data_IF_346986696926
#
_entry.id   IF_346986696926
#
_cell.length_a   1.000
_cell.length_b   1.000
_cell.length_c   1.000
_cell.angle_alpha   90.00
_cell.angle_beta   90.00
_cell.angle_gamma   90.00
#
_symmetry.space_group_name_H-M   'P 1'
#
loop_
_entity.id
_entity.type
_entity.pdbx_description
1 polymer ?
#
# COMPACT_ATOMS: atom_id res chain seq x y z
N UNK A 1 7.55 -9.18 -2.45
CA UNK A 1 6.04 -7.99 -1.81
C UNK A 1 6.15 -6.98 -3.06
N UNK A 2 5.38 -6.63 -3.33
CA UNK A 2 4.76 -5.73 -4.52
C UNK A 2 3.47 -5.02 -3.83
N UNK A 3 3.84 -3.48 -4.30
CA UNK A 3 2.59 -2.64 -3.67
C UNK A 3 1.11 -2.94 -4.95
N UNK A 4 0.09 -3.05 -3.95
CA UNK A 4 -0.89 -3.58 -4.55
C UNK A 4 -1.93 -2.36 -4.23
N UNK A 5 -2.60 -2.17 -4.88
CA UNK A 5 -4.37 -1.50 -4.68
C UNK A 5 -5.26 -2.43 -5.39
N UNK A 6 -6.39 -1.62 -4.09
CA UNK A 6 -7.30 -2.71 -4.41
C UNK A 6 -8.96 -0.95 -4.07
N UNK A 7 -9.81 -1.32 -4.86
CA UNK A 7 -11.03 -0.50 -4.31
C UNK A 7 -12.07 -0.69 -3.87
N UNK A 8 -12.97 -0.34 -2.72
CA UNK A 8 -13.88 -0.73 -2.41
C UNK A 8 -14.87 0.32 -2.05
N UNK A 9 -16.06 0.70 -2.79
CA UNK A 9 -17.42 1.38 -3.20
C UNK A 9 -16.59 2.78 -3.41
N UNK A 10 -15.80 2.72 -4.30
CA UNK A 10 -14.91 4.29 -4.78
C UNK A 10 -13.55 4.51 -4.10
N UNK A 11 -13.51 4.01 -3.17
CA UNK A 11 -12.44 4.12 -2.07
C UNK A 11 -11.24 3.85 -2.41
N UNK A 12 -9.93 4.03 -2.50
CA UNK A 12 -8.14 3.39 -2.84
C UNK A 12 -8.20 2.74 -1.78
N UNK A 13 -7.78 1.46 -1.40
CA UNK A 13 -6.81 0.66 -0.44
C UNK A 13 -5.51 0.13 -0.84
N UNK A 14 -4.48 1.33 -0.60
CA UNK A 14 -3.19 0.21 -0.32
C UNK A 14 -2.87 -0.90 -0.15
N UNK A 15 -2.27 -2.39 -0.67
CA UNK A 15 -1.73 -3.83 0.21
C UNK A 15 -0.70 -4.12 0.02
N UNK A 16 -0.32 -5.10 -0.53
CA UNK A 16 0.15 -6.13 -0.94
C UNK A 16 0.04 -7.27 -1.54
N UNK A 17 1.13 -7.83 -2.71
CA UNK A 17 1.18 -8.69 -3.29
C UNK A 17 2.16 -9.36 -3.26
N UNK A 18 2.26 -10.62 -3.43
CA UNK A 18 3.16 -11.37 -3.50
C UNK A 18 2.83 -12.98 -4.79
N UNK A 19 4.18 -13.43 -5.05
CA UNK A 19 3.95 -14.57 -6.17
C UNK A 19 3.83 -16.02 -5.22
N UNK A 20 2.95 -16.74 -5.33
CA UNK A 20 2.52 -17.87 -4.80
C UNK A 20 2.98 -19.02 -6.44
N UNK A 21 3.31 -19.81 -6.44
CA UNK A 21 3.54 -20.44 -7.42
C UNK A 21 3.43 -20.14 -9.01
N UNK A 22 3.63 -19.13 -9.26
CA UNK A 22 3.18 -18.07 -10.41
C UNK A 22 2.10 -17.48 -10.34
N UNK A 23 1.39 -17.66 -9.44
CA UNK A 23 -0.05 -17.09 -8.76
C UNK A 23 0.10 -15.84 -8.68
N UNK A 24 -0.75 -14.59 -8.57
CA UNK A 24 -0.84 -13.22 -7.83
C UNK A 24 -1.01 -13.85 -6.59
N UNK A 25 -0.79 -13.43 -5.58
CA UNK A 25 -2.22 -13.26 -4.09
C UNK A 25 -1.65 -12.40 -3.83
N UNK A 26 -2.28 -11.42 -2.53
CA UNK A 26 -2.84 -10.40 -2.04
C UNK A 26 -3.67 -10.09 -0.43
N UNK A 27 -2.97 -9.36 -0.27
CA UNK A 27 -3.65 -8.94 1.49
C UNK A 27 -4.00 -7.42 1.18
N UNK A 28 -5.05 -6.97 1.64
CA UNK A 28 -5.69 -5.67 2.04
C UNK A 28 -6.37 -5.62 3.46
N UNK A 29 -6.20 -4.60 4.05
CA UNK A 29 -6.45 -4.82 5.16
C UNK A 29 -7.93 -3.47 5.27
N UNK A 30 -9.12 -4.15 5.52
CA UNK A 30 -10.39 -4.00 5.44
C UNK A 30 -11.30 -3.51 6.61
N UNK A 31 -11.23 -2.06 7.77
CA UNK A 31 -12.10 -2.35 8.63
C UNK A 31 -11.17 -3.07 9.54
N UNK A 32 -11.22 -4.48 9.98
CA UNK A 32 -10.76 -5.27 10.69
C UNK A 32 -10.89 -6.50 10.20
N UNK A 33 -11.13 -6.70 9.23
CA UNK A 33 -10.66 -7.95 8.26
C UNK A 33 -9.62 -7.81 7.41
N UNK A 34 -8.54 -8.84 6.88
CA UNK A 34 -7.90 -8.92 6.26
C UNK A 34 -8.32 -10.07 5.14
N UNK A 35 -8.42 -9.20 3.96
CA UNK A 35 -8.95 -9.53 2.64
C UNK A 35 -7.88 -10.13 1.65
N UNK A 36 -8.35 -11.34 1.09
CA UNK A 36 -7.14 -12.09 0.47
C UNK A 36 -7.93 -12.49 -0.88
N UNK A 37 -8.91 -12.95 -0.77
CA UNK A 37 -9.58 -13.92 -1.74
C UNK A 37 -10.32 -12.81 -2.86
N UNK A 38 -10.40 -13.77 -4.02
CA UNK A 38 -11.28 -13.26 -5.37
C UNK A 38 -12.65 -12.80 -4.58
N UNK A 39 -12.90 -13.35 -3.91
CA UNK A 39 -14.20 -13.05 -3.38
C UNK A 39 -14.40 -12.26 -2.09
N UNK A 40 -13.71 -11.82 -1.54
CA UNK A 40 -13.41 -11.31 -0.92
C UNK A 40 -13.29 -9.77 -1.52
N UNK A 41 -12.96 -9.47 -2.43
CA UNK A 41 -12.14 -8.06 -3.01
C UNK A 41 -13.33 -7.72 -4.29
N UNK A 42 -14.18 -9.01 -4.28
CA UNK A 42 -15.37 -8.45 -5.37
C UNK A 42 -14.94 -8.02 -6.51
N UNK A 43 -13.19 -8.67 -7.16
CA UNK A 43 -13.12 -7.80 -8.32
C UNK A 43 -11.85 -8.14 -8.83
N UNK A 44 -10.91 -7.28 -9.11
CA UNK A 44 -9.38 -7.44 -9.50
C UNK A 44 -8.35 -6.33 -8.65
N UNK A 45 -7.23 -6.70 -8.72
CA UNK A 45 -6.14 -5.82 -7.85
C UNK A 45 -5.27 -4.89 -9.35
N UNK A 46 -4.70 -3.80 -8.57
CA UNK A 46 -3.83 -3.35 -9.34
C UNK A 46 -2.41 -3.67 -8.41
N UNK A 47 -1.32 -3.74 -9.60
CA UNK A 47 0.03 -3.87 -8.98
C UNK A 47 0.63 -2.48 -9.75
N UNK A 48 1.45 -2.12 -8.92
CA UNK A 48 2.63 -0.71 -9.01
C UNK A 48 3.21 -1.34 -9.97
N UNK A 49 3.56 -1.08 -11.39
CA UNK A 49 4.95 -0.68 -11.73
C UNK A 49 5.36 0.20 -12.33
N UNK A 50 6.89 -0.46 -12.77
CA UNK A 50 7.73 1.15 -13.40
C UNK A 50 8.10 0.71 -14.72
N UNK A 51 7.44 0.46 -15.56
CA UNK A 51 8.38 -0.06 -17.15
C UNK A 51 8.87 1.29 -18.03
N UNK A 52 10.03 1.34 -17.56
CA UNK A 52 10.81 2.38 -18.39
C UNK A 52 12.24 2.85 -17.18
N UNK A 53 12.48 4.44 -17.25
CA UNK A 53 13.29 5.19 -17.01
C UNK A 53 13.29 6.53 -16.30
N UNK A 54 13.65 7.05 -15.59
CA UNK A 54 13.99 8.64 -15.73
C UNK A 54 13.29 9.56 -16.68
N UNK A 55 14.69 9.08 -17.80
CA UNK A 55 14.45 10.00 -18.80
C UNK A 55 13.09 9.75 -19.86
N UNK A 56 12.63 8.11 -19.82
CA UNK A 56 11.36 7.98 -20.53
C UNK A 56 10.27 8.88 -19.90
N UNK A 57 9.97 8.52 -18.39
CA UNK A 57 8.77 8.65 -17.79
C UNK A 57 8.81 10.15 -16.99
N UNK A 58 10.36 10.81 -16.66
CA UNK A 58 10.27 11.94 -15.75
C UNK A 58 10.44 11.73 -14.23
N UNK A 59 10.13 10.11 -14.07
CA UNK A 59 9.99 10.22 -12.40
C UNK A 59 10.57 8.78 -12.28
N UNK A 60 11.36 8.36 -11.09
CA UNK A 60 11.64 7.23 -10.70
C UNK A 60 11.01 7.53 -8.97
N UNK A 61 10.86 5.89 -8.37
CA UNK A 61 10.45 5.74 -7.16
C UNK A 61 11.80 5.70 -6.12
N UNK A 62 11.37 6.33 -4.92
CA UNK A 62 11.73 6.31 -3.89
C UNK A 62 10.91 5.93 -2.44
N UNK A 63 11.61 4.86 -1.53
CA UNK A 63 11.28 4.94 -0.21
C UNK A 63 11.73 6.09 0.65
N UNK A 64 11.22 6.67 1.28
CA UNK A 64 11.24 7.98 2.14
C UNK A 64 11.04 7.63 3.50
N UNK A 65 11.55 8.00 4.82
CA UNK A 65 10.42 8.23 6.17
C UNK A 65 9.24 8.92 5.98
N UNK A 66 7.88 8.68 6.25
CA UNK A 66 6.69 9.87 5.85
C UNK A 66 6.64 10.84 6.58
N UNK A 67 7.87 11.19 7.33
CA UNK A 67 8.03 12.72 7.47
C UNK A 67 8.52 13.71 6.57
N UNK A 68 9.16 12.97 5.72
CA UNK A 68 9.70 13.49 4.32
C UNK A 68 8.64 14.60 3.57
N UNK A 69 7.44 13.74 3.69
CA UNK A 69 6.83 14.49 2.55
C UNK A 69 6.71 15.88 3.31
N UNK A 70 6.77 16.39 4.34
CA UNK A 70 7.10 17.75 4.84
C UNK A 70 8.03 18.34 4.48
N UNK A 71 9.04 17.75 3.83
CA UNK A 71 10.66 18.56 3.80
C UNK A 71 10.44 19.46 2.19
N UNK A 72 11.07 20.43 2.53
CA UNK A 72 10.83 21.79 1.76
C UNK A 72 11.62 21.66 0.41
N UNK A 73 11.00 20.17 -0.31
CA UNK A 73 11.64 20.26 -1.70
C UNK A 73 10.63 20.42 -2.58
N UNK A 74 10.90 20.48 -4.14
CA UNK A 74 10.20 20.45 -5.06
C UNK A 74 10.31 19.46 -6.03
N UNK A 75 11.11 18.89 -5.67
CA UNK A 75 11.33 17.44 -6.81
C UNK A 75 10.92 15.83 -6.87
N UNK A 76 10.06 16.17 -5.54
CA UNK A 76 9.30 14.68 -4.98
C UNK A 76 7.75 15.51 -4.75
N UNK A 77 7.42 14.08 -4.86
CA UNK A 77 5.48 14.13 -5.34
C UNK A 77 5.01 12.88 -4.46
N UNK A 78 4.57 12.80 -3.85
CA UNK A 78 4.08 11.52 -2.43
C UNK A 78 2.65 10.78 -3.35
N UNK A 79 3.45 9.18 -3.91
CA UNK A 79 2.44 8.21 -4.43
C UNK A 79 1.39 8.21 -3.65
N UNK A 80 -0.13 8.40 -4.25
CA UNK A 80 -0.98 7.89 -3.54
C UNK A 80 -2.27 8.06 -4.53
N UNK A 81 -2.80 7.58 -4.11
CA UNK A 81 -4.59 7.14 -4.84
C UNK A 81 -5.50 7.56 -4.17
N UNK A 82 -6.35 8.75 -4.31
CA UNK A 82 -6.73 9.39 -3.12
C UNK A 82 -6.49 9.69 -1.91
N UNK A 83 -6.56 9.34 -1.02
CA UNK A 83 -6.43 9.50 0.66
C UNK A 83 -5.19 8.22 1.19
N UNK A 84 -5.20 7.22 0.06
CA UNK A 84 -4.35 5.83 0.17
C UNK A 84 -3.26 6.34 -0.31
N UNK A 85 -1.91 6.46 0.20
CA UNK A 85 -0.70 6.25 0.17
C UNK A 85 -0.18 4.87 0.77
N UNK A 86 0.61 4.02 -0.05
CA UNK A 86 1.23 2.43 0.38
C UNK A 86 2.57 2.73 1.57
N UNK A 87 2.92 2.60 2.74
CA UNK A 87 3.36 2.49 3.76
C UNK A 87 4.20 1.01 4.45
N UNK A 88 5.37 1.11 4.78
CA UNK A 88 5.97 -0.15 4.82
C UNK A 88 6.13 0.28 6.62
N UNK A 89 5.08 -0.92 7.51
CA UNK A 89 4.83 -0.58 8.56
C UNK A 89 5.26 -1.61 9.45
N UNK A 90 6.25 -1.59 10.85
CA UNK A 90 6.84 -2.58 11.05
C UNK A 90 5.55 -2.93 12.24
N UNK A 91 5.38 -4.29 12.46
CA UNK A 91 4.37 -4.90 13.14
C UNK A 91 4.48 -5.48 14.30
N UNK A 92 3.61 -5.63 15.26
CA UNK A 92 3.88 -6.32 16.54
C UNK A 92 4.36 -7.88 16.28
N UNK A 93 4.62 -8.48 15.50
CA UNK A 93 5.08 -9.92 15.44
C UNK A 93 6.43 -9.95 14.77
N UNK A 94 7.12 -8.09 14.72
CA UNK A 94 8.91 -8.02 14.53
C UNK A 94 8.90 -8.07 12.90
N UNK A 95 7.78 -8.03 12.00
CA UNK A 95 7.58 -8.33 10.47
C UNK A 95 7.81 -6.79 10.30
N UNK A 96 8.28 -6.19 8.94
CA UNK A 96 7.91 -5.01 8.08
C UNK A 96 6.93 -5.27 7.08
N UNK A 97 5.70 -5.19 7.07
CA UNK A 97 4.71 -5.29 6.28
C UNK A 97 4.47 -3.83 5.28
N UNK A 98 3.87 -4.18 3.90
CA UNK A 98 3.33 -3.06 3.44
C UNK A 98 1.63 -3.14 3.24
N UNK A 99 1.33 -1.83 3.71
CA UNK A 99 -0.44 -1.59 3.59
C UNK A 99 -0.50 0.05 2.95
N UNK A 100 -1.31 0.51 4.13
CA UNK A 100 -1.26 1.71 3.70
C UNK A 100 -1.91 2.87 4.76
N UNK A 101 -1.51 4.43 4.40
CA UNK A 101 -1.52 5.43 5.58
C UNK A 101 -3.40 5.85 5.07
N UNK A 102 -4.19 6.43 5.97
CA UNK A 102 -5.01 7.07 4.92
C UNK A 102 -4.54 8.38 5.69
N UNK A 103 -4.36 9.21 4.41
CA UNK A 103 -3.74 10.62 4.71
C UNK A 103 -5.39 11.32 5.59
N UNK A 104 -6.21 10.77 5.67
CA UNK A 104 -7.59 11.58 6.13
C UNK A 104 -7.64 11.39 7.87
N UNK A 105 -7.40 10.63 8.14
CA UNK A 105 -6.90 10.05 9.62
C UNK A 105 -5.72 9.78 10.18
N UNK A 106 -4.35 10.15 9.43
CA UNK A 106 -3.48 9.39 9.72
C UNK A 106 -2.92 8.39 10.69
N UNK A 107 -3.94 7.17 10.10
CA UNK A 107 -3.75 5.66 10.74
C UNK A 107 -3.17 4.90 9.38
N UNK A 108 -2.22 4.93 9.82
CA UNK A 108 -1.64 3.44 8.75
C UNK A 108 -2.11 1.83 9.22
N UNK A 109 -2.56 0.76 8.42
CA UNK A 109 -3.03 -0.32 8.26
C UNK A 109 -2.44 -1.50 7.71
N UNK A 110 -1.99 -1.91 7.99
CA UNK A 110 -1.62 -3.53 7.54
C UNK A 110 -2.51 -4.83 8.02
N UNK A 111 -2.25 -5.56 7.00
CA UNK A 111 -3.45 -6.54 7.40
C UNK A 111 -2.59 -7.66 7.15
N UNK A 112 -2.63 -9.24 8.15
CA UNK A 112 -1.64 -10.36 8.21
C UNK A 112 -2.59 -11.52 9.21
N UNK A 113 -2.42 -12.68 8.85
CA UNK A 113 -3.19 -13.73 10.18
C UNK A 113 -4.02 -13.50 10.41
N UNK A 114 -5.45 -13.10 9.42
CA UNK A 114 -6.70 -12.37 9.54
C UNK A 114 -7.24 -11.49 10.60
N UNK A 115 -6.36 -10.59 11.00
CA UNK A 115 -5.82 -9.80 11.66
C UNK A 115 -5.62 -7.81 11.02
N UNK A 116 -5.82 -7.38 11.34
CA UNK A 116 -5.32 -5.62 10.84
C UNK A 116 -5.01 -4.76 12.30
N UNK A 117 -3.14 -4.86 12.24
CA UNK A 117 -2.91 -3.84 12.50
C UNK A 117 -3.11 -2.55 12.07
N UNK A 118 -3.18 -1.57 13.20
CA UNK A 118 -3.06 -0.24 12.91
C UNK A 118 -2.23 0.41 13.90
N UNK A 119 -1.23 1.85 12.95
CA UNK A 119 -0.56 2.45 13.83
C UNK A 119 -0.59 3.63 13.73
N UNK A 120 -1.29 4.55 14.45
CA UNK A 120 -1.11 6.63 14.51
C UNK A 120 -0.48 6.75 15.52
N UNK A 121 -0.37 8.40 14.63
CA UNK A 121 1.13 9.05 16.12
C UNK A 121 1.40 10.10 14.90
#
# INVERSE_FOLDING_TARGET
>A
MYVALWYKYGKPIHGRAWNNNGGVECSFPYKKFELKTKTELEGHIQILTYKGNFKTLGYWYEWLPMKARFDDVTHRELVRCGQSTPILMPCADGQQRLGYLDLSTEIAMVSYDKKVEQMAG
#
